data_IF_772176935560
#
_entry.id   IF_772176935560
#
_cell.length_a   1.000
_cell.length_b   1.000
_cell.length_c   1.000
_cell.angle_alpha   90.00
_cell.angle_beta   90.00
_cell.angle_gamma   90.00
#
_symmetry.space_group_name_H-M   'P 1'
#
loop_
_entity.id
_entity.type
_entity.pdbx_description
1 polymer ?
#
# COMPACT_ATOMS: atom_id res chain seq x y z
N UNK A 1 17.72 12.80 -12.28
CA UNK A 1 17.54 12.84 -10.89
C UNK A 1 16.07 13.20 -11.49
N UNK A 2 14.99 11.30 -11.20
CA UNK A 2 14.01 11.53 -10.73
C UNK A 2 13.47 12.30 -8.94
N UNK A 3 12.37 12.71 -9.31
CA UNK A 3 11.99 13.53 -7.84
C UNK A 3 11.69 12.33 -6.94
N UNK A 4 11.65 12.93 -5.85
CA UNK A 4 10.58 11.76 -5.00
C UNK A 4 9.59 12.78 -4.15
N UNK A 5 8.38 11.63 -4.42
CA UNK A 5 7.15 11.79 -4.63
C UNK A 5 6.32 11.43 -3.39
N UNK A 6 5.22 12.22 -2.99
CA UNK A 6 4.29 11.35 -2.08
C UNK A 6 3.40 9.69 -3.00
N UNK A 7 3.76 8.43 -2.42
CA UNK A 7 2.82 7.66 -3.06
C UNK A 7 1.38 7.72 -2.04
N UNK A 8 0.08 7.64 -2.55
CA UNK A 8 -0.81 7.19 -1.60
C UNK A 8 -1.89 6.20 -2.87
N UNK A 9 -1.77 4.59 -1.98
CA UNK A 9 -1.46 3.48 -2.72
C UNK A 9 -2.19 2.42 -2.12
N UNK A 10 -2.79 1.19 -2.48
CA UNK A 10 -3.24 0.66 -2.35
C UNK A 10 -2.22 -0.93 -2.13
N UNK A 11 -1.74 -1.35 -1.14
CA UNK A 11 -0.34 -2.57 -0.88
C UNK A 11 -0.68 -3.43 -1.77
N UNK A 12 -0.11 -3.57 -2.93
CA UNK A 12 -0.38 -5.08 -3.20
C UNK A 12 0.95 -6.00 -3.25
N UNK A 13 2.26 -5.76 -2.38
CA UNK A 13 2.83 -6.54 -2.21
C UNK A 13 3.49 -5.90 -0.93
N UNK A 14 4.17 -6.96 -0.16
CA UNK A 14 5.31 -6.75 0.91
C UNK A 14 6.25 -7.58 1.15
N UNK A 15 7.64 -7.27 0.75
CA UNK A 15 8.40 -8.03 1.06
C UNK A 15 9.27 -8.06 2.18
N UNK A 16 9.76 -8.65 3.26
CA UNK A 16 10.73 -8.66 3.93
C UNK A 16 11.73 -9.47 3.68
N UNK A 17 12.91 -8.90 3.51
CA UNK A 17 14.11 -10.19 3.78
C UNK A 17 14.19 -10.42 5.12
N UNK A 18 15.10 -12.24 5.02
CA UNK A 18 15.39 -12.97 5.75
C UNK A 18 16.15 -12.80 6.55
N UNK A 19 17.34 -11.78 6.32
CA UNK A 19 18.65 -11.91 6.89
C UNK A 19 18.41 -11.10 8.02
N UNK A 20 17.40 -10.00 8.45
CA UNK A 20 17.74 -10.07 9.97
C UNK A 20 16.58 -10.46 10.66
N UNK A 21 15.71 -10.83 10.24
CA UNK A 21 14.93 -11.78 10.93
C UNK A 21 15.28 -12.65 11.86
N UNK A 22 15.77 -13.15 11.09
CA UNK A 22 16.76 -15.03 11.40
C UNK A 22 17.70 -14.78 12.00
N UNK A 23 18.26 -13.24 11.94
CA UNK A 23 20.01 -13.61 13.10
C UNK A 23 19.53 -12.12 14.35
N UNK A 24 18.38 -12.05 14.17
CA UNK A 24 17.40 -11.92 15.86
C UNK A 24 16.91 -12.78 16.42
N UNK A 25 16.35 -14.03 15.86
CA UNK A 25 15.46 -15.13 16.71
C UNK A 25 13.96 -14.31 16.21
N UNK A 26 13.77 -13.51 15.51
CA UNK A 26 12.51 -12.70 15.06
C UNK A 26 11.26 -13.86 14.24
N UNK A 27 10.23 -14.46 14.87
CA UNK A 27 9.67 -15.74 14.05
C UNK A 27 8.75 -14.90 13.05
N UNK A 28 8.37 -15.09 12.13
CA UNK A 28 6.96 -14.94 11.07
C UNK A 28 5.92 -14.45 11.48
N UNK A 29 5.13 -15.19 12.84
CA UNK A 29 4.06 -14.87 13.57
C UNK A 29 4.20 -13.00 14.54
N UNK A 30 5.71 -13.11 14.94
CA UNK A 30 5.85 -11.74 15.46
C UNK A 30 6.12 -10.35 14.39
N UNK A 31 6.59 -10.84 12.76
CA UNK A 31 6.27 -10.06 11.58
C UNK A 31 5.04 -10.01 11.13
N UNK A 32 4.24 -10.66 11.43
CA UNK A 32 2.66 -11.05 10.95
C UNK A 32 2.00 -10.25 11.92
N UNK A 33 2.76 -10.05 13.24
CA UNK A 33 1.94 -9.01 14.32
C UNK A 33 2.16 -7.72 13.91
N UNK A 34 3.55 -7.82 13.52
CA UNK A 34 3.65 -6.11 13.30
C UNK A 34 3.29 -5.36 12.26
N UNK A 35 2.92 -6.26 11.10
CA UNK A 35 2.45 -5.85 9.74
C UNK A 35 0.47 -5.82 10.59
N UNK A 36 0.08 -6.47 11.28
CA UNK A 36 -1.32 -6.13 11.67
C UNK A 36 -1.84 -4.52 12.40
N UNK A 37 -0.58 -4.03 12.53
CA UNK A 37 -0.82 -2.49 13.59
C UNK A 37 -0.60 -2.03 12.04
N UNK A 38 -0.24 -2.34 11.03
CA UNK A 38 -0.25 -1.28 10.23
C UNK A 38 -1.54 -1.62 8.94
N UNK A 39 -1.77 -2.81 8.32
CA UNK A 39 -2.71 -3.34 7.10
C UNK A 39 -3.52 -4.46 7.90
N UNK A 40 -4.76 -4.27 7.16
CA UNK A 40 -5.31 -5.79 7.16
C UNK A 40 -4.44 -7.06 6.54
N UNK A 41 -4.04 -7.23 7.47
CA UNK A 41 -2.89 -8.73 6.73
C UNK A 41 -3.43 -9.53 6.24
N UNK A 42 -4.64 -9.94 6.42
CA UNK A 42 -5.99 -11.05 5.99
C UNK A 42 -6.34 -10.75 4.51
N UNK A 43 -6.44 -9.61 4.32
CA UNK A 43 -6.22 -9.52 2.45
C UNK A 43 -5.13 -9.92 1.56
N UNK A 44 -3.71 -10.79 2.87
CA UNK A 44 -2.78 -10.72 1.67
C UNK A 44 -2.58 -12.62 2.12
N UNK A 45 -2.34 -12.92 1.19
CA UNK A 45 -1.72 -14.52 1.07
C UNK A 45 -0.23 -14.48 0.93
N UNK A 46 0.07 -15.00 2.30
CA UNK A 46 1.45 -15.69 2.53
C UNK A 46 2.20 -16.38 1.87
N UNK A 47 3.51 -15.96 1.35
CA UNK A 47 4.57 -17.46 0.73
C UNK A 47 5.47 -16.63 1.23
N UNK A 48 6.83 -17.49 0.78
CA UNK A 48 8.28 -17.40 1.04
C UNK A 48 9.10 -18.16 0.07
N UNK A 49 9.78 -17.32 -0.43
CA UNK A 49 11.55 -18.02 -0.57
C UNK A 49 11.94 -18.27 0.31
N UNK A 50 13.79 -18.12 -0.58
CA UNK A 50 14.92 -18.52 -0.30
C UNK A 50 15.35 -17.39 0.81
N UNK A 51 15.12 -16.40 0.45
CA UNK A 51 15.62 -14.76 0.54
C UNK A 51 14.56 -14.15 1.56
N UNK A 52 13.43 -13.80 1.32
CA UNK A 52 12.40 -13.24 1.36
C UNK A 52 11.23 -13.92 2.35
N UNK A 53 10.52 -13.34 3.10
CA UNK A 53 8.85 -13.66 3.10
C UNK A 53 8.37 -12.35 2.38
N UNK A 54 7.19 -12.81 1.71
CA UNK A 54 6.47 -12.71 0.98
C UNK A 54 4.83 -12.46 1.03
N UNK A 55 4.07 -11.47 1.26
CA UNK A 55 2.72 -10.81 1.33
C UNK A 55 2.32 -10.37 -0.02
N UNK A 56 1.45 -11.05 -0.86
CA UNK A 56 1.04 -10.48 -2.30
C UNK A 56 -0.99 -10.50 -1.63
N UNK A 57 -1.53 -8.98 -2.42
CA UNK A 57 -2.80 -9.15 -2.48
C UNK A 57 -3.82 -9.98 -2.88
N UNK A 58 -4.60 -10.40 -2.03
CA UNK A 58 -5.43 -11.26 -2.79
C UNK A 58 -6.43 -10.41 -3.99
N UNK A 59 -6.44 -10.78 -5.21
CA UNK A 59 -6.98 -9.91 -6.18
C UNK A 59 -8.92 -9.68 -5.83
N UNK A 60 -9.41 -10.60 -5.17
CA UNK A 60 -10.61 -10.52 -5.04
C UNK A 60 -10.85 -9.06 -3.58
N UNK A 61 -10.03 -8.85 -3.07
CA UNK A 61 -10.10 -7.57 -1.92
C UNK A 61 -10.00 -6.41 -3.23
N UNK A 62 -9.79 -6.73 -4.34
CA UNK A 62 -9.96 -5.46 -5.19
C UNK A 62 -11.43 -5.56 -6.03
N UNK A 63 -12.02 -6.31 -6.42
CA UNK A 63 -13.08 -6.34 -6.59
C UNK A 63 -14.34 -5.69 -5.90
N UNK A 64 -14.14 -5.52 -4.82
CA UNK A 64 -15.14 -4.41 -3.92
C UNK A 64 -15.05 -3.00 -4.08
N UNK A 65 -16.24 -2.63 -4.61
CA UNK A 65 -16.30 -1.08 -4.98
C UNK A 65 -15.15 -0.34 -4.72
N UNK A 66 -14.17 -0.92 -5.78
CA UNK A 66 -12.73 0.48 -5.51
C UNK A 66 -13.21 1.21 -6.59
N UNK A 67 -13.48 1.39 -7.53
CA UNK A 67 -13.92 2.46 -8.71
C UNK A 67 -14.79 3.62 -7.30
N UNK A 68 -15.80 3.33 -6.65
CA UNK A 68 -16.19 3.94 -5.81
C UNK A 68 -15.44 4.78 -4.91
N UNK A 69 -14.94 3.92 -4.22
CA UNK A 69 -13.79 4.32 -3.59
C UNK A 69 -12.63 5.06 -4.05
N UNK A 70 -12.02 5.00 -5.54
CA UNK A 70 -10.98 5.98 -6.17
C UNK A 70 -11.35 7.01 -6.14
N UNK A 71 -13.08 7.16 -6.96
CA UNK A 71 -13.90 8.18 -7.14
C UNK A 71 -14.20 9.51 -5.75
N UNK A 72 -14.22 8.77 -4.72
CA UNK A 72 -14.66 9.20 -2.93
C UNK A 72 -13.00 10.09 -3.18
N UNK A 73 -11.91 9.52 -3.20
CA UNK A 73 -10.52 9.71 -2.99
C UNK A 73 -10.49 10.80 -4.02
N UNK A 74 -10.81 11.06 -5.10
CA UNK A 74 -10.40 11.88 -6.33
C UNK A 74 -11.48 13.39 -5.55
N UNK A 75 -12.65 12.88 -5.36
CA UNK A 75 -12.96 14.41 -4.81
C UNK A 75 -12.93 14.77 -3.87
N UNK A 76 -12.25 14.60 -2.51
CA UNK A 76 -11.46 14.89 -1.69
C UNK A 76 -10.19 15.49 -2.02
N UNK A 77 -9.50 14.89 -2.61
CA UNK A 77 -8.34 15.64 -3.52
C UNK A 77 -8.78 17.16 -4.25
N UNK A 78 -9.43 17.17 -5.36
CA UNK A 78 -10.26 18.08 -6.29
C UNK A 78 -11.83 18.30 -6.46
N UNK A 79 -12.21 19.60 -6.51
CA UNK A 79 -13.53 20.04 -6.75
C UNK A 79 -13.35 19.92 -8.23
N UNK A 80 -12.37 20.20 -8.73
CA UNK A 80 -12.13 20.75 -10.09
C UNK A 80 -12.00 19.12 -11.09
N UNK A 81 -13.01 18.89 -12.05
CA UNK A 81 -12.91 17.94 -13.12
C UNK A 81 -11.39 17.29 -13.86
N UNK A 82 -10.69 16.95 -13.57
CA UNK A 82 -9.63 15.77 -13.75
C UNK A 82 -9.90 14.64 -15.40
N UNK A 83 -9.97 14.84 -16.14
CA UNK A 83 -9.99 14.09 -17.45
C UNK A 83 -8.76 12.34 -16.83
N UNK A 84 -7.76 12.67 -16.74
CA UNK A 84 -7.31 11.66 -16.07
C UNK A 84 -7.84 10.29 -14.55
N UNK A 85 -8.56 11.52 -13.92
CA UNK A 85 -8.89 10.64 -12.67
C UNK A 85 -10.38 10.03 -13.06
N UNK A 86 -11.11 10.77 -13.94
CA UNK A 86 -12.13 10.27 -14.77
C UNK A 86 -12.29 8.93 -15.94
N UNK A 87 -11.04 8.79 -16.67
CA UNK A 87 -10.78 7.77 -17.32
C UNK A 87 -10.25 6.87 -16.27
N UNK A 88 -9.66 6.64 -15.38
CA UNK A 88 -9.26 6.22 -14.28
C UNK A 88 -10.38 5.37 -13.73
N UNK A 89 -11.24 6.10 -13.19
CA UNK A 89 -12.75 5.63 -12.60
C UNK A 89 -13.40 4.78 -13.70
N UNK A 90 -13.44 5.40 -15.21
CA UNK A 90 -13.86 3.99 -16.07
C UNK A 90 -13.64 2.99 -16.31
N UNK A 91 -11.64 3.09 -16.21
CA UNK A 91 -10.98 1.56 -16.35
C UNK A 91 -11.27 0.51 -15.35
N UNK A 92 -10.97 1.11 -14.09
CA UNK A 92 -11.44 0.37 -12.78
C UNK A 92 -12.89 -0.25 -12.78
N UNK A 93 -13.90 0.71 -13.22
CA UNK A 93 -15.41 0.21 -13.35
C UNK A 93 -15.30 -0.77 -14.40
N UNK A 94 -14.42 -0.49 -15.37
CA UNK A 94 -14.83 -1.84 -16.42
C UNK A 94 -14.11 -2.97 -16.09
N UNK A 95 -13.43 -2.96 -15.25
CA UNK A 95 -12.28 -4.32 -14.87
C UNK A 95 -13.25 -5.05 -14.08
N UNK A 96 -13.75 -6.50 -14.27
CA UNK A 96 -14.64 -7.54 -13.41
C UNK A 96 -14.36 -8.17 -12.80
N UNK A 97 -12.81 -8.41 -12.85
CA UNK A 97 -11.88 -9.25 -11.92
C UNK A 97 -10.54 -8.37 -10.89
N UNK A 98 -10.90 -8.78 -10.23
CA UNK A 98 -8.92 -8.54 -9.38
C UNK A 98 -7.82 -8.44 -10.51
N UNK A 99 -7.50 -9.83 -10.76
CA UNK A 99 -6.63 -9.99 -11.67
C UNK A 99 -6.61 -8.90 -12.70
N UNK A 100 -7.55 -8.36 -13.24
CA UNK A 100 -7.44 -7.58 -14.29
C UNK A 100 -7.55 -6.19 -13.92
N UNK A 101 -7.60 -5.79 -12.75
CA UNK A 101 -7.38 -4.52 -11.92
C UNK A 101 -5.63 -4.58 -11.73
N UNK A 102 -5.31 -6.13 -11.47
CA UNK A 102 -3.73 -6.01 -10.83
C UNK A 102 -3.40 -5.78 -12.45
N UNK A 103 -3.95 -6.19 -13.64
CA UNK A 103 -2.79 -6.45 -14.99
C UNK A 103 -2.76 -5.03 -14.93
N UNK A 104 -3.94 -3.83 -15.23
CA UNK A 104 -4.15 -2.92 -15.80
C UNK A 104 -3.38 -2.34 -14.79
N UNK A 105 -2.96 -2.01 -13.40
CA UNK A 105 -2.15 -1.29 -12.74
C UNK A 105 -0.51 -1.54 -13.20
N UNK A 106 -0.16 -2.71 -13.30
CA UNK A 106 1.38 -3.16 -13.99
C UNK A 106 1.58 -2.52 -15.15
N UNK A 107 0.22 -2.23 -16.33
CA UNK A 107 0.65 -2.34 -17.36
C UNK A 107 0.83 -0.65 -17.61
N UNK A 108 0.33 0.33 -16.56
CA UNK A 108 0.98 1.63 -16.14
C UNK A 108 -0.10 2.61 -17.28
N UNK A 109 -0.99 2.01 -18.02
CA UNK A 109 -1.76 2.76 -18.79
C UNK A 109 -2.34 4.02 -18.47
N UNK A 110 -2.73 3.93 -17.22
CA UNK A 110 -3.50 4.73 -16.02
C UNK A 110 -2.97 5.43 -15.06
N UNK A 111 -2.42 6.81 -15.51
CA UNK A 111 -2.02 7.73 -14.66
C UNK A 111 -2.22 7.20 -12.90
N UNK A 112 -3.48 7.62 -13.17
CA UNK A 112 -3.97 7.53 -11.07
C UNK A 112 -4.12 5.68 -11.00
N UNK A 113 -4.00 5.17 -11.42
CA UNK A 113 -4.13 3.85 -11.36
C UNK A 113 -2.58 2.59 -11.97
N UNK A 114 -1.79 2.95 -11.09
CA UNK A 114 -0.06 2.52 -11.87
C UNK A 114 0.50 1.80 -10.80
N UNK A 115 1.29 0.60 -10.52
CA UNK A 115 2.38 0.30 -9.95
C UNK A 115 3.74 1.12 -9.41
N UNK A 116 4.02 1.21 -8.19
CA UNK A 116 5.10 1.74 -7.83
C UNK A 116 5.80 1.10 -6.78
N UNK A 117 6.84 0.79 -7.13
CA UNK A 117 8.10 -0.44 -6.43
C UNK A 117 8.64 0.73 -5.74
N UNK A 118 9.61 -0.48 -5.14
CA UNK A 118 10.47 0.48 -4.34
C UNK A 118 10.56 1.34 -3.58
N UNK A 119 9.38 0.81 -2.61
CA UNK A 119 9.38 1.83 -1.36
C UNK A 119 9.42 1.30 -0.17
N UNK A 120 10.19 2.12 0.62
CA UNK A 120 10.70 0.77 1.96
C UNK A 120 10.19 1.85 3.08
N UNK A 121 9.54 0.87 4.16
CA UNK A 121 9.34 2.16 5.47
C UNK A 121 9.65 0.63 6.85
N UNK A 122 9.64 0.96 7.72
CA UNK A 122 10.27 0.00 9.37
C UNK A 122 9.10 -0.11 9.79
N UNK A 123 9.11 -1.69 10.09
CA UNK A 123 7.70 -2.44 10.96
C UNK A 123 8.75 -2.09 12.17
N UNK A 124 7.56 -2.13 13.44
CA UNK A 124 7.99 -1.96 14.71
C UNK A 124 7.27 -3.71 15.03
N UNK A 125 8.35 -4.15 15.35
CA UNK A 125 8.21 -5.52 16.47
C UNK A 125 8.61 -5.63 17.35
N UNK A 126 7.73 -6.12 18.54
CA UNK A 126 7.58 -6.17 20.24
C UNK A 126 7.95 -7.67 20.06
N UNK A 127 9.68 -7.50 20.63
CA UNK A 127 9.86 -9.17 20.88
C UNK A 127 9.34 -9.52 22.73
N UNK A 128 9.01 -11.00 22.89
CA UNK A 128 8.58 -11.14 24.07
C UNK A 128 9.74 -10.97 24.85
N UNK A 129 10.64 -9.93 25.26
CA UNK A 129 11.57 -9.85 26.68
C UNK A 129 11.19 -8.34 26.54
N UNK A 130 10.04 -7.63 25.37
CA UNK A 130 9.58 -6.25 25.74
C UNK A 130 10.70 -5.48 24.65
N UNK A 131 12.21 -5.83 23.91
CA UNK A 131 12.71 -4.82 22.96
C UNK A 131 11.98 -4.55 21.64
N UNK A 132 11.96 -3.18 21.59
CA UNK A 132 11.80 -2.52 20.19
C UNK A 132 12.19 -3.51 19.78
N UNK A 133 12.27 -3.80 17.99
CA UNK A 133 12.94 -4.03 16.23
C UNK A 133 12.10 -3.83 15.78
N UNK A 134 12.87 -3.20 15.05
CA UNK A 134 12.67 -2.32 13.19
C UNK A 134 13.46 -3.09 12.26
N UNK A 135 12.27 -3.73 11.60
CA UNK A 135 12.83 -4.77 10.50
C UNK A 135 12.56 -3.54 8.86
N UNK A 136 13.08 -3.56 8.18
CA UNK A 136 13.06 -2.64 6.63
C UNK A 136 11.66 -4.00 6.56
N UNK A 137 10.77 -3.04 5.66
CA UNK A 137 9.83 -4.13 4.67
C UNK A 137 9.88 -3.14 3.22
N UNK A 138 9.98 -3.78 1.97
CA UNK A 138 9.63 -3.15 0.84
C UNK A 138 8.41 -3.64 0.56
N UNK A 139 7.54 -2.22 0.20
CA UNK A 139 6.29 -2.23 -0.46
C UNK A 139 6.77 -2.10 -1.89
N UNK A 140 4.98 -2.62 -2.48
CA UNK A 140 4.54 -2.03 -3.79
C UNK A 140 3.38 -2.06 -3.84
N UNK A 141 2.64 -0.62 -4.60
CA UNK A 141 1.74 -0.01 -4.44
C UNK A 141 0.97 0.25 -5.98
N UNK A 142 -0.20 -0.07 -5.47
CA UNK A 142 -0.97 0.42 -6.86
C UNK A 142 -1.67 1.70 -6.18
N UNK A 143 -0.85 2.49 -6.94
CA UNK A 143 -0.72 4.41 -6.93
C UNK A 143 -2.09 4.76 -7.30
N UNK A 144 -2.39 5.43 -6.52
CA UNK A 144 -4.03 6.82 -7.00
C UNK A 144 -3.58 7.81 -6.94
N UNK A 145 -2.88 8.60 -6.12
CA UNK A 145 -2.09 9.73 -5.94
C UNK A 145 -0.24 9.34 -6.13
N UNK A 146 0.12 10.05 -6.58
CA UNK A 146 1.73 10.08 -6.92
C UNK A 146 2.29 11.78 -7.28
N UNK A 147 1.84 12.38 -5.89
CA UNK A 147 1.82 14.12 -6.40
C UNK A 147 2.84 14.54 -5.05
N UNK A 148 3.37 15.82 -5.55
CA UNK A 148 4.16 16.64 -4.24
C UNK A 148 5.58 16.02 -4.41
N UNK A 149 6.37 16.81 -4.66
CA UNK A 149 7.80 17.03 -4.78
C UNK A 149 8.36 17.04 -3.00
N UNK A 150 8.54 16.26 -2.30
CA UNK A 150 8.99 15.75 -0.72
C UNK A 150 10.90 16.01 -0.72
N UNK A 151 10.63 17.44 -0.47
CA UNK A 151 12.39 17.69 0.02
C UNK A 151 12.82 17.66 1.44
N UNK A 152 12.15 17.11 2.41
CA UNK A 152 12.63 16.74 3.80
C UNK A 152 12.02 15.66 4.38
N UNK A 153 12.69 14.98 5.49
CA UNK A 153 12.30 13.81 6.45
C UNK A 153 11.92 13.86 7.25
N UNK A 154 11.21 13.08 8.09
CA UNK A 154 10.15 12.72 9.31
C UNK A 154 8.76 13.13 9.48
N UNK A 155 8.53 12.73 7.67
CA UNK A 155 7.25 12.55 7.92
C UNK A 155 6.48 11.78 8.43
N UNK A 156 6.86 10.49 8.97
CA UNK A 156 6.03 9.61 9.16
C UNK A 156 4.93 9.64 10.22
N UNK A 157 4.67 10.65 10.87
CA UNK A 157 3.32 10.63 11.54
C UNK A 157 2.54 10.91 10.87
N UNK A 158 2.51 12.29 10.16
CA UNK A 158 1.52 12.96 9.27
C UNK A 158 1.22 11.99 7.99
N UNK A 159 1.91 10.99 7.72
CA UNK A 159 1.51 9.71 6.70
C UNK A 159 0.36 9.01 7.21
N UNK A 160 0.79 8.79 8.64
CA UNK A 160 0.05 7.82 9.52
C UNK A 160 -1.30 8.47 9.59
N UNK A 161 -1.33 9.64 9.92
CA UNK A 161 -2.62 10.66 9.81
C UNK A 161 -3.27 10.51 8.92
N UNK A 162 -2.97 10.76 7.83
CA UNK A 162 -3.53 10.45 6.33
C UNK A 162 -3.99 9.19 6.23
N UNK A 163 -3.34 8.26 6.84
CA UNK A 163 -3.80 7.01 6.74
C UNK A 163 -4.92 6.66 7.31
N UNK A 164 -4.69 7.37 9.10
CA UNK A 164 -6.02 7.43 9.72
C UNK A 164 -7.33 7.81 8.90
N UNK A 165 -7.15 9.07 8.56
CA UNK A 165 -8.32 9.91 7.60
C UNK A 165 -9.17 9.07 6.14
N UNK A 166 -8.36 8.18 6.02
CA UNK A 166 -8.81 7.17 4.70
C UNK A 166 -9.14 6.04 5.28
N UNK A 167 -8.95 5.07 6.27
CA UNK A 167 -9.37 4.51 6.96
C UNK A 167 -11.09 4.87 7.80
N UNK A 168 -11.00 6.26 8.01
CA UNK A 168 -12.64 6.18 8.50
C UNK A 168 -13.57 6.11 7.35
N UNK A 169 -13.31 5.69 6.26
CA UNK A 169 -14.21 5.28 5.01
C UNK A 169 -14.21 4.00 5.19
N UNK A 170 -13.81 3.16 6.00
CA UNK A 170 -13.96 1.55 6.11
C UNK A 170 -15.69 0.73 6.17
N UNK A 171 -15.85 1.70 6.36
CA UNK A 171 -17.29 1.16 6.68
C UNK A 171 -18.04 1.28 5.56
N UNK A 172 -17.80 2.14 4.28
CA UNK A 172 -18.57 1.88 2.84
C UNK A 172 -16.92 1.23 2.02
N UNK A 173 -15.76 0.71 2.56
CA UNK A 173 -14.81 0.78 1.64
C UNK A 173 -14.00 0.05 2.27
N UNK A 174 -13.88 -1.55 2.68
CA UNK A 174 -13.00 -2.33 3.21
C UNK A 174 -11.34 -2.02 2.61
N UNK A 175 -11.49 -1.83 1.04
CA UNK A 175 -9.91 -1.83 0.94
C UNK A 175 -9.42 -0.96 1.58
N UNK A 176 -9.74 0.47 2.35
CA UNK A 176 -8.94 1.17 3.05
C UNK A 176 -7.72 0.66 3.84
N UNK A 177 -8.18 -0.32 3.94
CA UNK A 177 -7.11 -1.30 5.25
C UNK A 177 -6.25 -1.74 4.77
N UNK A 178 -5.41 -2.04 2.93
CA UNK A 178 -5.39 -2.08 2.56
C UNK A 178 -4.36 -1.07 1.91
N UNK A 179 -4.25 0.40 2.36
CA UNK A 179 -4.01 1.90 2.03
C UNK A 179 -2.64 2.28 2.68
N UNK A 180 -2.03 2.73 2.27
CA UNK A 180 -0.38 3.61 2.48
C UNK A 180 -0.15 4.92 1.74
N UNK A 181 0.53 5.70 2.52
CA UNK A 181 0.99 6.94 2.50
C UNK A 181 2.46 6.75 2.33
N UNK A 182 3.40 6.86 1.50
CA UNK A 182 4.43 6.47 1.33
C UNK A 182 5.57 7.36 0.29
N UNK A 183 6.93 7.52 0.67
CA UNK A 183 7.80 8.96 -0.41
C UNK A 183 8.67 7.62 -1.37
N UNK A 184 8.01 7.86 -2.26
CA UNK A 184 8.89 7.16 -3.34
C UNK A 184 10.64 7.44 -3.12
N UNK A 185 11.41 6.32 -3.06
CA UNK A 185 12.34 6.16 -3.11
C UNK A 185 13.71 6.69 -4.57
#
# INVERSE_FOLDING_TARGET
MMGTYLATGIVQQIVIPKEKPLRYDISVEMIIEGLRKELDINCYQYSEDADDYIWKINPKVLECNLGDFLEAQFQMYTKKECPYMKETIVKVKESTTGDQLLELAEQSEVINFQVVDCLYNHINIVRPDGFDFNIVAHYKLISFFLDGKIIMECYGNIFNYFEKNIRLQRAQYPIVDCVKVMITS
#
